data_IF_805063096896
#
_entry.id   IF_805063096896
#
_cell.length_a   1.000
_cell.length_b   1.000
_cell.length_c   1.000
_cell.angle_alpha   90.00
_cell.angle_beta   90.00
_cell.angle_gamma   90.00
#
_symmetry.space_group_name_H-M   'P 1'
#
loop_
_entity.id
_entity.type
_entity.pdbx_description
1 polymer ?
#
# COMPACT_ATOMS: atom_id res chain seq x y z
N UNK A 1 -5.91 -0.73 0.04
CA UNK A 1 -5.41 -2.03 -0.65
C UNK A 1 -6.62 -3.52 -0.82
N UNK A 2 -6.42 -4.28 -2.05
CA UNK A 2 -7.15 -5.44 -1.65
C UNK A 2 -7.06 -5.53 -3.41
N UNK A 3 -8.04 -6.48 -3.47
CA UNK A 3 -8.35 -6.96 -5.12
C UNK A 3 -8.27 -5.59 -5.86
N UNK A 4 -7.45 -5.68 -7.09
CA UNK A 4 -7.21 -5.09 -8.20
C UNK A 4 -6.30 -3.50 -7.95
N UNK A 5 -5.94 -3.57 -6.43
CA UNK A 5 -5.06 -2.36 -6.18
C UNK A 5 -3.31 -2.21 -7.18
N UNK A 6 -3.22 -1.49 -7.68
CA UNK A 6 -2.14 -0.94 -8.12
C UNK A 6 -1.09 -1.04 -7.57
N UNK A 7 -1.13 -0.78 -6.44
CA UNK A 7 0.18 -0.58 -5.09
C UNK A 7 0.92 -1.91 -5.09
N UNK A 8 0.02 -2.56 -4.04
CA UNK A 8 0.39 -3.69 -3.86
C UNK A 8 0.93 -5.21 -5.12
N UNK A 9 -0.15 -4.74 -6.07
CA UNK A 9 -0.25 -5.97 -6.83
C UNK A 9 1.16 -5.63 -7.76
N UNK A 10 1.52 -4.02 -7.96
CA UNK A 10 2.83 -4.06 -8.84
C UNK A 10 3.97 -4.37 -7.71
N UNK A 11 4.10 -4.38 -6.38
CA UNK A 11 5.11 -4.41 -5.60
C UNK A 11 5.17 -6.05 -5.25
N UNK A 12 4.13 -7.06 -5.48
CA UNK A 12 3.87 -8.07 -5.41
C UNK A 12 4.35 -8.45 -6.65
N UNK A 13 4.51 -8.07 -7.87
CA UNK A 13 5.01 -8.29 -9.22
C UNK A 13 6.62 -8.52 -9.23
N UNK A 14 7.07 -7.00 -8.72
CA UNK A 14 8.48 -6.88 -8.62
C UNK A 14 9.37 -7.87 -8.03
N UNK A 15 8.78 -7.99 -6.33
CA UNK A 15 9.29 -8.98 -5.53
C UNK A 15 9.12 -10.69 -6.08
N UNK A 16 8.28 -11.44 -6.81
CA UNK A 16 8.11 -12.20 -7.71
C UNK A 16 9.22 -12.21 -8.75
N UNK A 17 9.86 -11.37 -9.36
CA UNK A 17 10.84 -11.30 -10.73
C UNK A 17 12.26 -10.87 -10.34
N UNK A 18 12.20 -10.41 -8.83
CA UNK A 18 13.47 -9.99 -8.46
C UNK A 18 14.35 -10.80 -8.12
N UNK A 19 15.47 -11.07 -7.47
CA UNK A 19 16.00 -11.63 -6.78
C UNK A 19 16.14 -11.93 -5.15
N UNK A 20 15.59 -10.68 -4.92
CA UNK A 20 16.19 -9.70 -3.91
C UNK A 20 14.46 -8.94 -3.21
N UNK A 21 14.44 -8.57 -2.07
CA UNK A 21 13.54 -7.53 -2.27
C UNK A 21 13.34 -6.33 -2.43
N UNK A 22 13.35 -5.34 -3.13
CA UNK A 22 13.41 -3.87 -3.13
C UNK A 22 13.31 -3.19 -2.46
N UNK A 23 13.94 -2.47 -1.70
CA UNK A 23 13.14 -1.17 -0.88
C UNK A 23 13.76 0.37 -1.32
N UNK A 24 13.16 0.85 -1.58
CA UNK A 24 13.29 2.26 -2.13
C UNK A 24 13.54 3.25 -0.73
N UNK A 25 14.82 3.72 -1.36
CA UNK A 25 15.69 4.98 -0.25
C UNK A 25 15.63 4.18 1.11
N UNK A 26 15.36 4.86 2.07
CA UNK A 26 15.66 4.21 3.60
C UNK A 26 14.64 3.13 3.91
N UNK A 27 13.36 2.91 3.40
CA UNK A 27 12.13 2.11 3.56
C UNK A 27 11.59 2.46 4.78
N UNK A 28 12.10 3.84 5.53
CA UNK A 28 11.51 4.13 6.97
C UNK A 28 10.06 4.81 6.84
N UNK A 29 9.61 5.77 5.86
CA UNK A 29 8.35 6.21 5.66
C UNK A 29 7.09 5.16 6.06
N UNK A 30 6.59 5.78 6.43
CA UNK A 30 5.24 4.94 7.62
C UNK A 30 3.71 5.29 6.64
N UNK A 31 3.63 3.99 6.28
CA UNK A 31 2.24 3.57 5.91
C UNK A 31 0.73 3.35 6.48
N UNK A 32 -0.10 3.29 6.26
CA UNK A 32 -1.35 2.90 7.21
C UNK A 32 -2.46 2.12 6.23
N UNK A 33 -1.99 1.26 5.53
CA UNK A 33 -2.79 0.52 4.43
C UNK A 33 -4.01 -0.22 5.43
N UNK A 34 -5.15 0.50 4.62
CA UNK A 34 -6.42 0.29 4.81
C UNK A 34 -7.35 -0.74 3.40
N UNK A 35 -7.69 -2.15 4.47
CA UNK A 35 -8.34 -2.92 3.36
C UNK A 35 -9.67 -2.01 2.43
N UNK A 36 -9.77 -2.71 1.31
CA UNK A 36 -10.83 -2.24 0.82
C UNK A 36 -12.19 -2.13 1.01
N UNK A 37 -12.65 -3.17 1.81
CA UNK A 37 -14.07 -3.59 1.97
C UNK A 37 -14.41 -2.64 2.99
N UNK A 38 -13.18 -2.65 4.24
CA UNK A 38 -13.29 -1.21 5.33
C UNK A 38 -13.69 0.10 5.19
N UNK A 39 -12.79 0.69 3.81
CA UNK A 39 -13.32 1.58 3.16
C UNK A 39 -14.66 1.90 2.30
N UNK A 40 -15.62 0.47 1.89
CA UNK A 40 -16.80 0.41 1.40
C UNK A 40 -17.41 0.43 2.58
N UNK A 41 -17.46 -0.44 3.71
CA UNK A 41 -18.71 0.07 4.78
C UNK A 41 -18.59 1.17 5.29
N UNK A 42 -17.45 2.20 5.23
CA UNK A 42 -17.35 3.57 5.64
C UNK A 42 -18.52 4.19 4.12
N UNK A 43 -18.35 3.99 3.34
CA UNK A 43 -18.60 4.86 2.08
C UNK A 43 -20.14 4.36 2.23
N UNK A 44 -21.02 3.19 2.34
CA UNK A 44 -21.93 2.39 2.57
C UNK A 44 -22.78 3.23 3.56
N UNK A 45 -22.14 3.94 5.08
CA UNK A 45 -22.88 4.20 6.09
C UNK A 45 -22.76 5.63 5.69
N UNK A 46 -22.00 6.25 5.07
CA UNK A 46 -21.51 7.77 4.43
C UNK A 46 -23.38 7.76 3.71
N UNK A 47 -23.36 6.97 2.60
CA UNK A 47 -24.44 6.99 2.04
C UNK A 47 -26.12 6.89 2.15
N UNK A 48 -26.02 6.00 3.64
CA UNK A 48 -27.38 5.70 4.08
C UNK A 48 -28.09 6.75 4.78
N UNK A 49 -27.33 7.97 5.04
CA UNK A 49 -27.89 8.97 5.55
C UNK A 49 -27.25 10.45 5.76
N UNK A 50 -28.03 11.44 6.20
CA UNK A 50 -27.37 12.39 6.12
C UNK A 50 -26.60 13.15 6.91
N UNK A 51 -26.04 12.74 8.08
CA UNK A 51 -25.96 12.88 9.35
C UNK A 51 -24.29 13.14 8.93
N UNK A 52 -23.87 12.78 7.49
CA UNK A 52 -22.41 12.78 7.52
C UNK A 52 -22.43 14.04 5.97
N UNK A 53 -23.21 14.61 5.71
CA UNK A 53 -23.22 15.85 4.68
C UNK A 53 -22.33 17.11 5.49
N UNK A 54 -21.15 17.67 4.27
CA UNK A 54 -20.44 18.34 4.58
C UNK A 54 -19.25 18.11 5.43
N UNK A 55 -19.19 16.98 6.48
CA UNK A 55 -17.95 16.30 6.83
C UNK A 55 -17.04 15.53 5.94
N UNK A 56 -16.11 15.72 6.66
CA UNK A 56 -14.77 15.26 6.24
C UNK A 56 -14.34 14.44 7.28
N UNK A 57 -13.40 13.30 6.96
CA UNK A 57 -13.05 11.99 7.56
C UNK A 57 -11.80 11.30 7.14
N UNK A 58 -11.45 10.82 8.12
CA UNK A 58 -9.72 10.37 7.76
C UNK A 58 -9.88 9.14 7.93
N UNK A 59 -9.62 7.95 7.18
CA UNK A 59 -9.67 6.93 7.53
C UNK A 59 -8.04 6.07 7.33
N UNK A 60 -8.04 4.99 8.26
CA UNK A 60 -6.57 4.09 7.90
C UNK A 60 -6.83 3.11 8.25
N UNK A 61 -6.07 1.80 8.25
CA UNK A 61 -5.97 0.69 8.20
C UNK A 61 -5.70 0.69 10.04
N UNK A 62 -5.42 -0.28 10.68
CA UNK A 62 -5.01 -0.68 12.10
C UNK A 62 -3.48 -0.67 12.68
N UNK A 63 -3.17 -0.25 11.49
CA UNK A 63 -1.40 -0.62 11.67
C UNK A 63 -0.48 0.52 11.09
N UNK A 64 0.33 1.40 12.00
CA UNK A 64 1.37 2.22 10.90
C UNK A 64 2.48 1.41 10.57
N UNK A 65 2.44 0.71 9.29
CA UNK A 65 3.73 0.02 8.41
C UNK A 65 5.10 1.10 8.25
N UNK A 66 6.51 0.83 7.99
CA UNK A 66 7.38 1.37 7.41
C UNK A 66 7.39 0.37 5.97
N UNK A 67 7.54 0.94 4.81
CA UNK A 67 7.78 0.96 3.67
C UNK A 67 8.18 -0.56 3.21
N UNK A 68 9.51 -0.89 4.23
CA UNK A 68 9.84 -2.20 4.34
C UNK A 68 9.12 -3.17 4.94
N UNK A 69 8.76 -2.95 5.86
CA UNK A 69 7.52 -3.84 6.71
C UNK A 69 6.56 -4.52 5.82
N UNK A 70 5.80 -3.16 4.91
CA UNK A 70 4.60 -3.39 4.35
C UNK A 70 5.50 -4.75 2.82
N UNK A 71 6.54 -3.58 2.22
CA UNK A 71 7.67 -5.05 1.52
C UNK A 71 7.41 -6.54 1.77
N UNK A 72 8.02 -7.22 2.83
CA UNK A 72 8.36 -8.04 4.34
C UNK A 72 6.48 -8.76 3.88
N UNK A 73 5.72 -7.94 4.08
CA UNK A 73 4.63 -8.66 4.49
C UNK A 73 3.85 -9.01 3.42
N UNK A 74 4.30 -8.11 2.12
CA UNK A 74 3.49 -9.07 0.94
C UNK A 74 4.47 -9.78 0.65
N UNK A 75 6.27 -10.09 0.63
CA UNK A 75 6.84 -11.58 0.40
C UNK A 75 6.32 -12.85 0.91
N UNK A 76 5.72 -12.09 2.60
CA UNK A 76 5.39 -13.33 3.15
C UNK A 76 4.31 -13.88 2.85
N UNK A 77 3.31 -13.39 2.14
CA UNK A 77 2.09 -13.56 1.60
C UNK A 77 1.95 -14.34 0.16
N UNK A 78 3.17 -14.24 -0.33
CA UNK A 78 3.75 -15.08 -1.39
C UNK A 78 4.58 -16.10 -1.19
N UNK A 79 4.93 -16.50 -0.26
CA UNK A 79 5.80 -17.80 0.65
C UNK A 79 7.27 -17.28 0.08
N UNK A 80 7.67 -15.57 0.19
CA UNK A 80 9.12 -15.68 -0.80
C UNK A 80 9.88 -15.27 0.19
N UNK A 81 10.91 -15.65 0.49
CA UNK A 81 12.13 -15.23 1.50
C UNK A 81 13.67 -15.16 0.83
N UNK A 82 13.03 -13.78 0.86
CA UNK A 82 14.55 -12.81 0.29
C UNK A 82 15.47 -11.75 1.15
N UNK A 83 16.63 -11.33 0.55
CA UNK A 83 16.95 -10.57 1.70
C UNK A 83 16.88 -9.41 0.85
N UNK A 84 16.43 -8.68 1.85
CA UNK A 84 15.82 -6.98 1.30
C UNK A 84 17.09 -6.18 1.44
N UNK A 85 17.19 -5.49 -0.15
CA UNK A 85 18.27 -4.79 -0.74
C UNK A 85 17.34 -2.97 -0.56
N UNK A 86 18.40 -2.17 -0.07
CA UNK A 86 17.66 -0.67 0.20
C UNK A 86 18.28 0.02 -1.47
N UNK A 87 17.82 0.11 -2.35
CA UNK A 87 17.75 0.94 -3.09
C UNK A 87 18.29 2.38 -3.53
N UNK A 88 19.42 3.01 -3.46
CA UNK A 88 19.70 4.55 -3.27
C UNK A 88 18.52 5.09 -3.98
N UNK A 89 18.22 6.34 -3.41
CA UNK A 89 16.78 7.27 -4.27
C UNK A 89 17.11 7.84 -5.01
N UNK A 90 18.78 8.39 -5.17
CA UNK A 90 19.63 8.77 -6.31
C UNK A 90 19.21 8.21 -7.57
N UNK A 91 19.98 7.05 -7.75
CA UNK A 91 19.44 6.20 -8.32
C UNK A 91 17.90 5.54 -8.88
N UNK A 92 17.42 5.29 -8.32
CA UNK A 92 15.78 5.38 -8.76
C UNK A 92 15.15 6.63 -9.10
N UNK A 93 15.62 7.91 -8.92
CA UNK A 93 15.02 9.06 -9.69
C UNK A 93 15.79 9.13 -10.63
N UNK A 94 16.85 8.86 -11.11
CA UNK A 94 17.79 8.86 -12.38
C UNK A 94 16.71 8.20 -13.37
N UNK A 95 16.42 6.65 -12.45
CA UNK A 95 15.87 5.32 -13.36
C UNK A 95 14.26 5.97 -14.01
N UNK A 96 13.51 6.66 -13.02
CA UNK A 96 12.05 6.74 -13.55
C UNK A 96 12.56 8.31 -14.13
N UNK A 97 13.01 9.07 -14.22
CA UNK A 97 12.81 9.96 -15.41
C UNK A 97 13.27 9.18 -16.70
N UNK A 98 14.56 8.57 -17.02
CA UNK A 98 14.70 7.69 -17.88
C UNK A 98 13.25 6.74 -18.57
N UNK A 99 12.90 5.90 -17.70
CA UNK A 99 11.47 5.51 -17.76
C UNK A 99 10.15 5.99 -18.58
N UNK A 100 10.30 7.32 -17.51
CA UNK A 100 9.21 8.40 -18.26
C UNK A 100 9.14 8.80 -19.11
N UNK A 101 10.84 9.19 -19.75
CA UNK A 101 10.64 9.73 -21.37
C UNK A 101 10.46 8.81 -22.34
N UNK A 102 10.88 7.04 -22.09
CA UNK A 102 11.13 6.02 -23.10
C UNK A 102 10.00 5.63 -23.14
N UNK A 103 9.02 5.22 -21.75
CA UNK A 103 8.10 4.01 -21.70
C UNK A 103 6.64 4.93 -21.86
N UNK A 104 5.77 4.59 -22.29
CA UNK A 104 4.51 5.19 -22.17
C UNK A 104 3.53 4.67 -20.74
N UNK A 105 3.92 3.55 -20.02
CA UNK A 105 3.04 2.94 -18.59
C UNK A 105 4.65 2.95 -17.92
N UNK A 106 5.95 3.84 -17.07
CA UNK A 106 6.63 3.49 -16.46
C UNK A 106 6.59 2.69 -14.71
N UNK A 107 7.33 1.96 -14.63
CA UNK A 107 7.02 0.89 -13.75
C UNK A 107 7.05 1.42 -12.18
N UNK A 108 7.79 3.13 -12.26
CA UNK A 108 8.04 3.65 -11.16
C UNK A 108 7.64 4.94 -11.66
N UNK A 109 6.83 6.16 -10.83
CA UNK A 109 7.14 7.78 -11.64
C UNK A 109 7.91 8.27 -10.16
N UNK A 110 8.57 9.57 -10.88
CA UNK A 110 9.21 10.60 -10.28
C UNK A 110 8.31 10.72 -8.86
N UNK A 111 6.92 11.20 -9.33
CA UNK A 111 6.08 11.56 -7.95
C UNK A 111 5.65 10.49 -7.02
N UNK A 112 5.65 9.09 -7.78
CA UNK A 112 5.75 8.39 -6.66
C UNK A 112 6.95 7.84 -5.89
N UNK A 113 8.11 8.18 -6.38
CA UNK A 113 9.17 8.15 -5.92
C UNK A 113 9.17 9.30 -4.59
N UNK A 114 8.51 10.48 -4.51
CA UNK A 114 8.45 11.66 -3.31
C UNK A 114 7.61 10.97 -2.65
N UNK A 115 6.54 10.40 -3.38
CA UNK A 115 5.22 9.80 -2.04
C UNK A 115 5.78 9.03 -1.46
N UNK A 116 7.11 7.99 -1.72
CA UNK A 116 7.30 7.20 -0.95
C UNK A 116 8.15 7.70 0.48
N UNK A 117 8.72 8.70 0.16
CA UNK A 117 9.53 9.01 1.28
C UNK A 117 8.28 10.16 2.80
N UNK A 118 7.53 10.02 2.05
CA UNK A 118 6.55 10.76 3.31
C UNK A 118 5.73 10.28 4.16
N UNK A 119 5.44 10.10 5.11
CA UNK A 119 4.65 9.20 6.11
C UNK A 119 3.07 9.70 5.82
N UNK A 120 2.49 8.65 5.25
CA UNK A 120 1.33 8.73 5.01
C UNK A 120 -0.13 7.96 5.82
N UNK A 121 -0.20 8.70 6.90
CA UNK A 121 -0.80 7.91 8.32
C UNK A 121 -2.07 9.12 8.77
N UNK A 122 -2.92 8.75 9.31
CA UNK A 122 -4.04 9.12 9.96
C UNK A 122 -4.22 8.63 11.46
N UNK A 123 -4.89 9.81 12.20
CA UNK A 123 -5.80 8.87 13.49
C UNK A 123 -6.88 7.86 12.89
N UNK A 124 -6.61 6.56 13.68
CA UNK A 124 -8.14 6.04 13.84
C UNK A 124 -9.00 5.98 14.26
N UNK A 125 -9.41 7.40 15.01
CA UNK A 125 -10.63 7.93 15.83
C UNK A 125 -11.97 7.82 15.12
N UNK A 126 -12.20 8.32 13.60
CA UNK A 126 -12.63 8.49 13.05
C UNK A 126 -13.76 6.85 12.28
N UNK A 127 -12.92 6.11 11.87
CA UNK A 127 -12.88 4.54 11.83
C UNK A 127 -13.95 4.03 12.51
N UNK A 128 -13.64 4.24 13.94
CA UNK A 128 -13.85 3.48 15.12
C UNK A 128 -14.89 3.83 15.67
N UNK A 129 -14.75 5.32 16.23
CA UNK A 129 -15.92 6.11 16.83
C UNK A 129 -17.30 6.55 15.59
N UNK A 130 -16.86 7.09 14.75
CA UNK A 130 -17.75 7.22 13.73
C UNK A 130 -18.69 6.11 12.89
N UNK A 131 -17.70 5.13 12.46
CA UNK A 131 -18.54 4.14 11.99
C UNK A 131 -18.24 2.80 12.49
N UNK A 132 -17.73 2.87 13.50
CA UNK A 132 -17.90 1.77 14.46
C UNK A 132 -17.11 0.55 13.75
N UNK A 133 -16.36 0.90 12.87
CA UNK A 133 -15.56 -0.57 11.94
C UNK A 133 -14.16 -0.84 12.41
N UNK A 134 -13.81 -2.03 12.64
CA UNK A 134 -12.25 -2.77 13.66
C UNK A 134 -11.86 -2.91 12.00
N UNK A 135 -10.76 -2.25 11.74
CA UNK A 135 -10.55 -2.22 10.21
C UNK A 135 -9.49 -3.74 10.28
N UNK A 136 -9.43 -4.51 9.00
CA UNK A 136 -8.89 -5.48 9.07
C UNK A 136 -7.55 -5.29 9.02
N UNK A 137 -6.27 -6.16 9.31
CA UNK A 137 -5.05 -6.59 9.73
C UNK A 137 -4.34 -6.39 8.08
N UNK A 138 -3.01 -5.72 7.66
CA UNK A 138 -2.57 -5.69 7.02
C UNK A 138 -2.28 -7.17 5.93
N UNK A 139 -1.73 -8.33 7.27
CA UNK A 139 -1.16 -9.54 6.86
C UNK A 139 -2.67 -10.28 6.13
N UNK A 140 -3.71 -9.82 7.20
CA UNK A 140 -5.03 -10.74 7.20
C UNK A 140 -5.68 -10.50 6.09
N UNK A 141 -5.64 -8.53 5.63
CA UNK A 141 -5.85 -8.19 4.48
C UNK A 141 -5.09 -9.30 2.78
N UNK A 142 -3.73 -9.33 3.10
CA UNK A 142 -2.86 -9.43 2.06
C UNK A 142 -3.41 -11.34 1.71
N UNK A 143 -4.20 -11.42 3.00
CA UNK A 143 -4.24 -13.87 2.92
C UNK A 143 -5.75 -13.62 1.88
N UNK A 144 -6.51 -12.84 2.01
CA UNK A 144 -7.67 -12.98 1.41
C UNK A 144 -7.58 -12.46 -0.46
N UNK A 145 -6.48 -11.94 -0.83
CA UNK A 145 -6.54 -11.76 -2.13
C UNK A 145 -5.25 -12.36 -2.62
N UNK A 146 -3.74 -12.08 -1.67
CA UNK A 146 -2.59 -12.62 -2.70
C UNK A 146 -2.67 -14.32 -2.38
N UNK A 147 -3.07 -14.35 -1.56
CA UNK A 147 -2.88 -16.43 -1.05
C UNK A 147 -3.62 -17.16 -1.97
N UNK A 148 -4.36 -16.35 -2.75
CA UNK A 148 -5.11 -17.25 -3.86
C UNK A 148 -4.57 -16.96 -5.02
N UNK A 149 -3.51 -16.76 -5.37
CA UNK A 149 -2.92 -16.26 -6.23
C UNK A 149 -1.81 -17.49 -7.49
N UNK A 150 -2.58 -18.58 -7.16
CA UNK A 150 -2.03 -19.88 -8.34
C UNK A 150 -2.75 -19.07 -9.26
N UNK A 151 -2.74 -18.41 -10.17
CA UNK A 151 -3.65 -18.09 -10.96
C UNK A 151 -3.54 -16.49 -11.34
N UNK A 152 -2.18 -16.26 -12.07
CA UNK A 152 -1.54 -14.76 -13.00
C UNK A 152 -0.79 -15.15 -13.52
#
# INVERSE_FOLDING_TARGET
YGRGDVFTIRLAEMIRLAPVLPVIGTGRSKIQPIYIDDVVSCLVKIAAGNSHLGKTYEIGGPEELTYEEVTKAIAAAMGVDRPVVHMPLFFMRTMAKVAEAVLPKPPVTTDQLIMLQEDNVCDMKDIREVFGIEPVKFREGLAKFLGKTENL
#
